data_IF_333880998978
#
_entry.id   IF_333880998978
#
_cell.length_a   1.000
_cell.length_b   1.000
_cell.length_c   1.000
_cell.angle_alpha   90.00
_cell.angle_beta   90.00
_cell.angle_gamma   90.00
#
_symmetry.space_group_name_H-M   'P 1'
#
loop_
_entity.id
_entity.type
_entity.pdbx_description
1 polymer ?
#
# COMPACT_ATOMS: atom_id res chain seq x y z
N UNK A 1 11.15 14.90 -29.02
CA UNK A 1 9.87 14.14 -28.55
C UNK A 1 10.14 12.92 -27.93
N UNK A 2 10.61 13.59 -26.57
CA UNK A 2 10.66 12.89 -25.54
C UNK A 2 9.79 13.01 -24.61
N UNK A 3 8.62 12.49 -23.98
CA UNK A 3 8.02 12.27 -23.01
C UNK A 3 8.55 11.96 -21.57
N UNK A 4 9.28 12.81 -20.77
CA UNK A 4 9.32 12.85 -19.86
C UNK A 4 8.41 11.94 -18.64
N UNK A 5 8.64 11.06 -18.49
CA UNK A 5 7.61 10.71 -17.21
C UNK A 5 7.60 11.71 -16.52
N UNK A 6 6.32 12.07 -16.05
CA UNK A 6 5.95 13.18 -15.56
C UNK A 6 6.31 13.50 -13.90
N UNK A 7 7.55 13.56 -13.68
CA UNK A 7 7.93 14.40 -12.70
C UNK A 7 8.25 15.84 -12.41
N UNK A 8 6.73 16.29 -12.83
CA UNK A 8 6.45 17.72 -12.34
C UNK A 8 6.85 17.59 -10.85
N UNK A 9 7.64 18.72 -10.33
CA UNK A 9 7.48 19.01 -9.12
C UNK A 9 6.28 19.37 -8.45
N UNK A 10 5.72 18.78 -7.75
CA UNK A 10 4.28 19.07 -7.47
C UNK A 10 4.70 20.48 -6.46
N UNK A 11 3.84 21.05 -6.74
CA UNK A 11 3.83 22.35 -5.70
C UNK A 11 3.76 21.78 -4.31
N UNK A 12 2.78 20.92 -4.28
CA UNK A 12 2.05 20.10 -3.14
C UNK A 12 3.29 19.12 -2.45
N UNK A 13 3.64 18.96 -0.70
CA UNK A 13 4.74 18.20 -0.75
C UNK A 13 4.65 16.84 -0.85
N UNK A 14 5.71 16.16 -1.06
CA UNK A 14 6.29 14.94 -1.76
C UNK A 14 5.72 13.91 -1.17
N UNK A 15 4.65 13.93 0.42
CA UNK A 15 4.17 12.95 0.68
C UNK A 15 2.22 13.13 0.85
N UNK A 16 2.21 14.63 0.42
CA UNK A 16 0.61 14.59 0.07
C UNK A 16 0.56 14.22 -1.34
N UNK A 17 0.88 14.21 -2.59
CA UNK A 17 1.64 14.21 -3.90
C UNK A 17 1.14 12.55 -4.12
N UNK A 18 2.18 11.77 -2.58
CA UNK A 18 2.06 10.42 -3.17
C UNK A 18 0.59 9.78 -2.08
N UNK A 19 0.59 10.39 -1.68
CA UNK A 19 -0.99 10.24 -0.92
C UNK A 19 -2.28 10.44 -1.89
N UNK A 20 -2.46 11.18 -2.62
CA UNK A 20 -2.98 11.97 -3.52
C UNK A 20 -3.16 10.71 -4.68
N UNK A 21 -1.88 10.33 -5.14
CA UNK A 21 -1.60 8.92 -6.46
C UNK A 21 -1.95 7.76 -5.84
N UNK A 22 -2.10 7.80 -4.54
CA UNK A 22 -2.21 6.10 -3.75
C UNK A 22 -3.99 6.15 -4.19
N UNK A 23 -4.60 6.84 -3.55
CA UNK A 23 -5.97 7.72 -3.67
C UNK A 23 -6.57 6.78 -5.27
N UNK A 24 -5.99 7.06 -6.16
CA UNK A 24 -6.18 6.78 -7.38
C UNK A 24 -5.62 5.66 -8.08
N UNK A 25 -4.64 5.12 -6.88
CA UNK A 25 -4.15 3.68 -7.51
C UNK A 25 -5.76 2.20 -7.35
N UNK A 26 -5.98 1.52 -8.26
CA UNK A 26 -6.98 0.70 -8.28
C UNK A 26 -6.48 -0.58 -6.99
N UNK A 27 -4.88 -0.91 -6.68
CA UNK A 27 -4.57 -1.72 -5.99
C UNK A 27 -2.76 -1.67 -5.50
N UNK A 28 -2.78 -2.25 -4.24
CA UNK A 28 -1.27 -2.52 -3.98
C UNK A 28 -0.50 -4.13 -4.45
N UNK A 29 0.77 -3.68 -4.51
CA UNK A 29 1.52 -5.23 -4.95
C UNK A 29 2.13 -5.37 -4.08
N UNK A 30 3.07 -6.16 -2.84
CA UNK A 30 3.74 -6.98 -1.98
C UNK A 30 4.28 -8.13 -2.44
N UNK A 31 5.52 -7.71 -2.16
CA UNK A 31 5.99 -9.02 -1.64
C UNK A 31 5.32 -9.41 -0.11
N UNK A 32 5.92 -10.75 0.42
CA UNK A 32 5.58 -11.48 1.27
C UNK A 32 5.98 -10.23 3.03
N UNK A 33 7.27 -10.40 2.93
CA UNK A 33 7.98 -9.15 3.89
C UNK A 33 7.75 -7.79 4.05
N UNK A 34 7.49 -7.41 2.72
CA UNK A 34 7.50 -6.34 2.76
C UNK A 34 6.11 -6.16 3.60
N UNK A 35 5.04 -6.73 2.96
CA UNK A 35 3.67 -6.88 3.27
C UNK A 35 3.57 -6.71 4.96
N UNK A 36 4.28 -8.16 5.51
CA UNK A 36 4.36 -8.13 7.19
C UNK A 36 4.63 -7.04 8.15
N UNK A 37 5.87 -6.27 7.35
CA UNK A 37 6.32 -5.44 8.29
C UNK A 37 5.53 -4.24 7.75
N UNK A 38 4.62 -4.12 7.28
CA UNK A 38 3.82 -2.71 6.76
C UNK A 38 2.23 -2.78 7.33
N UNK A 39 1.84 -4.17 7.77
CA UNK A 39 1.01 -4.69 7.95
C UNK A 39 0.86 -4.84 9.73
N UNK A 40 1.87 -4.52 9.52
CA UNK A 40 2.26 -4.48 11.61
C UNK A 40 2.05 -2.98 12.29
N UNK A 41 2.30 -2.25 11.18
CA UNK A 41 2.01 -0.94 12.18
C UNK A 41 0.94 0.43 11.06
N UNK A 42 0.84 -0.22 9.62
CA UNK A 42 -0.53 1.09 9.38
C UNK A 42 -1.84 0.62 9.69
N UNK A 43 -2.41 -0.35 10.12
CA UNK A 43 -4.03 -0.49 10.37
C UNK A 43 -4.25 0.29 11.79
N UNK A 44 -2.70 0.71 12.76
CA UNK A 44 -2.59 1.11 13.90
C UNK A 44 -1.93 3.00 14.05
N UNK A 45 -2.03 2.94 12.83
CA UNK A 45 -0.29 3.94 12.83
C UNK A 45 -1.56 5.42 13.18
N UNK A 46 -2.80 5.70 13.00
CA UNK A 46 -3.29 6.46 13.40
C UNK A 46 -3.71 6.76 14.52
N UNK A 47 -2.99 5.44 15.27
CA UNK A 47 -3.53 5.75 16.89
C UNK A 47 -2.04 5.86 17.39
N UNK A 48 -0.88 6.37 17.49
CA UNK A 48 0.20 6.53 17.45
C UNK A 48 -0.03 7.94 18.27
N UNK A 49 0.57 8.60 19.04
CA UNK A 49 0.79 9.89 20.14
C UNK A 49 0.93 10.88 18.91
N UNK A 50 2.33 10.50 18.07
CA UNK A 50 2.85 11.29 17.31
C UNK A 50 2.45 11.10 15.96
N UNK A 51 0.98 10.60 16.17
CA UNK A 51 0.60 10.43 14.61
C UNK A 51 -0.11 11.93 13.43
N UNK A 52 0.87 12.55 12.79
CA UNK A 52 1.22 13.50 11.60
C UNK A 52 -0.59 13.52 10.92
N UNK A 53 -1.31 14.57 10.59
CA UNK A 53 -2.25 14.32 9.75
C UNK A 53 -2.05 13.45 8.35
N UNK A 54 -0.49 13.66 7.95
CA UNK A 54 -0.07 12.77 6.63
C UNK A 54 -0.28 11.35 6.88
N UNK A 55 0.61 11.13 8.05
CA UNK A 55 0.44 9.34 8.77
C UNK A 55 -1.25 9.01 8.68
N UNK A 56 -1.94 9.43 9.16
CA UNK A 56 -3.52 9.38 9.53
C UNK A 56 -3.84 9.45 8.47
N UNK A 57 -3.50 10.46 7.02
CA UNK A 57 -4.13 10.08 5.49
C UNK A 57 -3.68 8.87 4.95
N UNK A 58 -2.49 8.78 4.98
CA UNK A 58 -2.31 7.32 4.71
C UNK A 58 -2.42 6.15 5.06
N UNK A 59 -2.56 6.62 6.67
CA UNK A 59 -2.84 5.10 7.10
C UNK A 59 -4.76 4.53 6.64
N UNK A 60 -5.43 5.71 6.32
CA UNK A 60 -7.10 5.54 5.75
C UNK A 60 -6.56 4.49 4.89
N UNK A 61 -6.12 5.53 3.81
CA UNK A 61 -5.59 4.84 2.34
C UNK A 61 -5.32 3.68 2.03
N UNK A 62 -4.16 3.57 3.15
CA UNK A 62 -3.50 1.85 2.93
C UNK A 62 -4.58 1.03 3.58
N UNK A 63 -5.16 1.38 4.46
CA UNK A 63 -6.45 0.56 5.02
C UNK A 63 -7.70 -0.02 3.83
N UNK A 64 -7.61 1.23 3.17
CA UNK A 64 -9.09 0.72 2.17
C UNK A 64 -8.67 -0.08 0.57
N UNK A 65 -7.38 0.24 0.30
CA UNK A 65 -6.79 0.00 -1.07
C UNK A 65 -6.46 -1.81 -1.28
N UNK A 66 -7.58 -1.92 -2.08
CA UNK A 66 -7.21 -3.62 -2.19
C UNK A 66 -5.76 -3.99 -1.76
N UNK A 67 -5.27 -4.96 -1.70
CA UNK A 67 -3.83 -5.32 -1.48
C UNK A 67 -3.72 -7.25 -2.55
N UNK A 68 -2.73 -7.01 -3.29
CA UNK A 68 -2.39 -8.42 -3.60
C UNK A 68 -0.93 -9.34 -3.12
N UNK A 69 -0.84 -9.84 -2.60
CA UNK A 69 0.35 -9.99 -2.00
C UNK A 69 1.24 -11.43 -2.88
N UNK A 70 2.43 -11.41 -3.50
CA UNK A 70 3.22 -12.58 -4.18
C UNK A 70 4.13 -12.81 -2.65
N UNK A 71 3.58 -14.25 -2.73
CA UNK A 71 4.30 -15.29 -1.50
C UNK A 71 4.36 -16.64 -2.40
N UNK A 72 5.40 -17.50 -2.34
CA UNK A 72 5.66 -18.54 -2.47
C UNK A 72 4.95 -19.85 -0.80
N UNK A 73 5.23 -18.47 0.31
CA UNK A 73 5.15 -19.63 1.80
C UNK A 73 4.00 -18.83 2.62
N UNK A 74 3.16 -17.97 2.22
CA UNK A 74 1.97 -17.42 2.65
C UNK A 74 0.96 -17.77 2.82
N UNK A 75 0.41 -18.75 3.76
CA UNK A 75 -0.51 -19.69 3.88
C UNK A 75 -2.38 -18.52 4.03
N UNK A 76 -2.88 -18.61 2.83
CA UNK A 76 -4.12 -17.79 2.55
C UNK A 76 -5.19 -17.88 4.09
N UNK A 77 -4.82 -18.65 4.82
CA UNK A 77 -5.85 -18.95 6.13
C UNK A 77 -5.23 -18.16 7.65
N UNK A 78 -4.11 -17.60 7.13
CA UNK A 78 -3.67 -17.00 8.48
C UNK A 78 -4.30 -15.76 9.45
N UNK A 79 -5.85 -15.85 8.93
CA UNK A 79 -6.32 -14.47 9.39
C UNK A 79 -6.26 -13.31 9.21
N UNK A 80 -5.20 -13.14 8.36
CA UNK A 80 -5.18 -11.72 7.80
C UNK A 80 -5.57 -11.63 6.51
N UNK A 81 -7.06 -10.37 7.01
CA UNK A 81 -8.20 -10.59 5.83
C UNK A 81 -6.82 -10.38 4.21
N UNK A 82 -7.09 -11.07 3.48
CA UNK A 82 -6.01 -10.65 2.13
C UNK A 82 -6.86 -10.91 0.76
N UNK A 83 -7.23 -10.34 0.14
CA UNK A 83 -7.88 -10.63 -1.38
C UNK A 83 -6.90 -11.49 -2.15
N UNK A 84 -6.95 -12.75 -1.53
CA UNK A 84 -5.71 -13.98 -2.34
C UNK A 84 -6.07 -14.17 -3.63
N UNK A 85 -5.01 -13.35 -4.59
CA UNK A 85 -5.23 -14.03 -5.77
C UNK A 85 -4.07 -15.33 -5.83
N UNK A 86 -4.68 -16.14 -5.26
CA UNK A 86 -3.88 -17.38 -5.43
C UNK A 86 -4.24 -18.28 -6.83
N UNK A 87 -3.22 -17.39 -7.84
CA UNK A 87 -3.06 -17.93 -9.40
C UNK A 87 -2.36 -19.26 -9.27
N UNK A 88 -2.98 -20.43 -8.89
CA UNK A 88 -2.14 -21.29 -9.87
C UNK A 88 -2.92 -21.53 -11.32
N UNK A 89 -1.41 -20.55 -11.91
CA UNK A 89 -1.49 -20.95 -13.63
C UNK A 89 -0.62 -21.86 -13.54
N UNK A 90 -0.70 -23.49 -13.73
CA UNK A 90 0.31 -24.03 -14.53
C UNK A 90 0.46 -23.85 -15.77
N UNK A 91 1.61 -22.96 -16.35
CA UNK A 91 2.06 -22.77 -17.32
C UNK A 91 3.59 -22.76 -17.28
#
# INVERSE_FOLDING_TARGET
MNRAIGLERSERGAEQYWNDFKRETACAFYGRRLYELMSAYWPTANKAPDATPLIVDFARIWRDMPKVVFSRTLDPSTGIPISSAATRSRW
#
